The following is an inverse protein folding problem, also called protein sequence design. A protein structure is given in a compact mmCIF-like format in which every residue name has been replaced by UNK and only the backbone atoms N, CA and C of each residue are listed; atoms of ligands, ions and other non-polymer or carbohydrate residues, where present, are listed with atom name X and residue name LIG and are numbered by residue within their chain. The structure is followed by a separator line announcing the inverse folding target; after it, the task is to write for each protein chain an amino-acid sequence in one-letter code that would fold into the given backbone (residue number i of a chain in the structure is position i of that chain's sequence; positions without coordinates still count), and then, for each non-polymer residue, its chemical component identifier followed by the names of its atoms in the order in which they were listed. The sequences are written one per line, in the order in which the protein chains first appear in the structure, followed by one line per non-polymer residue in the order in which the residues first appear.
data_IF_936612280159
#
_entry.id   IF_936612280159
#
_cell.length_a   1.000
_cell.length_b   1.000
_cell.length_c   1.000
_cell.angle_alpha   90.00
_cell.angle_beta   90.00
_cell.angle_gamma   90.00
#
_symmetry.space_group_name_H-M   'P 1'
#
loop_
_entity.id
_entity.type
_entity.pdbx_description
1 polymer ?
#
# COMPACT_ATOMS: atom_id res chain seq x y z
N UNK A 1 23.46 14.98 5.79
CA UNK A 1 21.82 15.26 4.95
C UNK A 1 21.95 13.77 3.72
N UNK A 2 21.40 13.13 4.33
CA UNK A 2 21.35 11.62 3.36
C UNK A 2 19.87 11.57 3.50
N UNK A 3 19.62 11.32 2.22
CA UNK A 3 18.06 11.77 1.44
C UNK A 3 18.00 10.08 2.22
N UNK A 4 16.46 10.26 2.75
CA UNK A 4 16.50 8.94 3.13
C UNK A 4 15.34 8.21 2.05
N UNK A 5 15.65 7.67 0.85
CA UNK A 5 14.72 7.60 -0.66
C UNK A 5 14.80 5.96 -0.28
N UNK A 6 14.24 4.87 0.28
CA UNK A 6 14.99 3.73 0.51
C UNK A 6 13.97 3.00 0.70
N UNK A 7 12.82 2.90 0.46
CA UNK A 7 11.56 2.07 -0.08
C UNK A 7 10.52 2.58 -1.08
N UNK A 8 10.20 3.67 -1.43
CA UNK A 8 9.71 4.04 -2.50
C UNK A 8 10.15 4.43 -3.65
N UNK A 9 11.39 4.81 -3.86
CA UNK A 9 12.27 5.32 -4.83
C UNK A 9 13.10 4.15 -5.73
N UNK A 10 13.70 2.98 -5.54
CA UNK A 10 14.29 2.11 -5.88
C UNK A 10 14.13 0.46 -5.97
N UNK A 11 13.48 -0.46 -6.50
CA UNK A 11 13.38 -1.65 -6.31
C UNK A 11 12.45 -2.19 -7.48
N UNK A 12 12.48 -3.65 -7.64
CA UNK A 12 11.21 -4.47 -8.63
C UNK A 12 10.26 -4.38 -8.06
N UNK A 13 10.51 -4.41 -6.64
CA UNK A 13 8.86 -4.45 -6.26
C UNK A 13 8.21 -2.93 -6.09
N UNK A 14 9.03 -1.82 -6.04
CA UNK A 14 8.25 -0.68 -6.14
C UNK A 14 7.66 -0.44 -7.30
N UNK A 15 8.49 -0.87 -8.66
CA UNK A 15 7.53 -0.73 -9.86
C UNK A 15 6.32 -1.41 -9.93
N UNK A 16 6.09 -2.34 -9.43
CA UNK A 16 4.65 -3.00 -9.45
C UNK A 16 3.66 -2.34 -8.46
N UNK A 17 4.48 -1.77 -7.52
CA UNK A 17 3.63 -0.98 -6.53
C UNK A 17 3.29 0.26 -6.84
N UNK A 18 4.19 1.07 -7.70
CA UNK A 18 4.13 2.42 -7.93
C UNK A 18 2.63 2.59 -8.55
N UNK A 19 1.97 1.99 -9.36
CA UNK A 19 0.87 1.62 -10.20
C UNK A 19 -0.27 1.64 -9.12
N UNK A 20 -0.05 1.57 -7.99
CA UNK A 20 -0.92 1.07 -7.01
C UNK A 20 -1.03 3.25 -6.45
N UNK A 21 0.01 3.02 -6.44
CA UNK A 21 0.07 5.33 -5.69
C UNK A 21 0.04 6.16 -6.53
N UNK A 22 -0.19 4.98 -8.11
CA UNK A 22 0.10 6.77 -9.06
C UNK A 22 -1.50 7.52 -9.16
N UNK A 23 -2.88 6.91 -8.59
CA UNK A 23 -3.93 7.73 -8.21
C UNK A 23 -4.08 8.72 -7.60
N UNK A 24 -4.17 9.80 -8.55
CA UNK A 24 -4.53 11.18 -7.49
C UNK A 24 -5.55 10.98 -6.95
N UNK A 25 -6.59 9.91 -6.92
CA UNK A 25 -7.41 9.94 -5.99
C UNK A 25 -7.41 9.11 -5.45
N UNK A 26 -7.80 8.91 -3.48
CA UNK A 26 -7.98 7.58 -2.94
C UNK A 26 -9.24 7.30 -2.80
N UNK A 27 -9.63 6.18 -3.14
CA UNK A 27 -11.10 5.38 -3.56
C UNK A 27 -11.00 4.00 -3.48
N UNK A 28 -11.99 3.62 -3.29
CA UNK A 28 -12.10 1.74 -3.36
C UNK A 28 -11.37 1.39 -5.23
N UNK A 29 -11.30 2.16 -6.10
CA UNK A 29 -11.16 2.33 -7.86
C UNK A 29 -9.25 2.23 -7.66
N UNK A 30 -8.76 2.83 -6.39
CA UNK A 30 -7.29 2.58 -6.48
C UNK A 30 -6.49 1.69 -5.63
N UNK A 31 -7.84 0.97 -4.74
CA UNK A 31 -7.09 -0.63 -4.89
C UNK A 31 -7.24 -1.51 -5.67
N UNK A 32 -8.13 -1.58 -6.51
CA UNK A 32 -8.37 -2.26 -8.33
C UNK A 32 -6.73 -1.83 -8.75
N UNK A 33 -6.30 -1.18 -8.88
CA UNK A 33 -4.62 -0.55 -9.48
C UNK A 33 -3.94 -1.50 -9.47
N UNK A 34 -4.12 -2.16 -8.16
CA UNK A 34 -3.60 -3.28 -7.36
C UNK A 34 -3.00 -4.51 -8.67
N UNK A 35 -1.65 -4.23 -9.61
CA UNK A 35 -2.04 -5.36 -10.72
C UNK A 35 -2.24 -6.52 -10.56
N UNK A 36 -2.61 -7.03 -11.25
CA UNK A 36 -2.38 -8.57 -11.88
C UNK A 36 -1.18 -9.29 -12.39
N UNK A 37 -0.36 -8.15 -12.92
CA UNK A 37 1.22 -8.52 -12.82
C UNK A 37 1.64 -8.63 -11.71
N UNK A 38 1.51 -7.86 -10.25
CA UNK A 38 2.02 -8.14 -8.97
C UNK A 38 1.90 -9.51 -8.46
N UNK A 39 0.50 -10.34 -8.97
CA UNK A 39 0.26 -11.37 -8.39
C UNK A 39 1.78 -12.17 -8.98
N UNK A 40 2.61 -12.29 -10.05
CA UNK A 40 3.20 -12.90 -10.66
C UNK A 40 4.49 -12.99 -10.13
N UNK A 41 4.91 -11.61 -9.40
CA UNK A 41 5.93 -11.31 -8.60
C UNK A 41 5.99 -11.72 -7.07
N UNK A 42 4.59 -11.37 -6.85
CA UNK A 42 4.63 -12.89 -5.40
C UNK A 42 4.22 -14.14 -5.59
N UNK A 43 4.32 -15.07 -6.23
CA UNK A 43 4.15 -16.35 -6.61
C UNK A 43 5.62 -17.14 -6.48
N UNK A 44 6.63 -16.31 -6.31
CA UNK A 44 8.14 -16.95 -5.98
C UNK A 44 7.83 -17.14 -4.98
N UNK A 45 7.53 -15.98 -4.06
CA UNK A 45 7.02 -15.92 -2.96
C UNK A 45 6.15 -17.04 -2.32
N UNK A 46 5.19 -17.28 -2.91
CA UNK A 46 4.42 -18.01 -2.51
C UNK A 46 4.52 -19.52 -2.71
N UNK A 47 5.25 -19.60 -3.76
CA UNK A 47 6.04 -21.03 -3.39
C UNK A 47 7.11 -21.46 -2.89
N UNK A 48 7.65 -20.62 -2.53
CA UNK A 48 9.03 -20.51 -1.31
C UNK A 48 7.96 -21.02 0.12
N UNK A 49 6.87 -20.52 0.56
CA UNK A 49 6.01 -20.60 1.35
C UNK A 49 5.55 -22.17 1.20
N UNK A 50 5.02 -22.37 0.57
CA UNK A 50 4.27 -23.67 0.05
C UNK A 50 5.18 -24.66 0.38
N UNK A 51 6.38 -24.68 0.74
CA UNK A 51 7.25 -25.55 1.21
C UNK A 51 6.91 -26.08 2.85
N UNK A 52 6.10 -24.84 3.28
CA UNK A 52 6.28 -25.01 4.84
C UNK A 52 4.56 -24.87 5.44
N UNK A 53 3.93 -24.42 4.44
CA UNK A 53 2.78 -24.44 4.55
C UNK A 53 1.54 -25.00 3.66
N UNK A 54 0.43 -25.34 4.15
CA UNK A 54 -0.81 -26.02 2.96
C UNK A 54 -1.23 -25.07 2.45
N UNK A 55 -0.73 -24.88 1.07
CA UNK A 55 -1.68 -24.07 -0.26
C UNK A 55 -2.85 -22.97 0.18
N UNK A 56 -4.08 -24.18 1.02
CA UNK A 56 -5.12 -23.53 1.08
C UNK A 56 -5.00 -22.63 2.69
N UNK A 57 -4.35 -22.80 3.66
CA UNK A 57 -3.95 -21.78 4.07
C UNK A 57 -3.90 -20.71 3.77
N UNK A 58 -2.41 -20.44 2.82
CA UNK A 58 -1.95 -19.22 2.52
C UNK A 58 -2.74 -19.01 1.69
N UNK A 59 -4.02 -19.41 0.43
CA UNK A 59 -4.46 -19.03 -0.12
C UNK A 59 -5.58 -17.83 0.58
N UNK A 60 -5.90 -18.22 1.75
CA UNK A 60 -7.11 -17.87 2.58
C UNK A 60 -6.28 -16.86 3.46
N UNK A 61 -5.46 -17.37 3.99
CA UNK A 61 -4.98 -15.80 4.28
C UNK A 61 -4.54 -14.50 3.69
N UNK A 62 -4.37 -15.08 2.15
CA UNK A 62 -3.86 -14.09 0.82
C UNK A 62 -5.16 -13.36 0.91
N UNK A 63 -6.03 -13.99 0.64
CA UNK A 63 -7.43 -13.21 0.15
C UNK A 63 -8.12 -12.57 1.28
N UNK A 64 -7.97 -13.02 2.74
CA UNK A 64 -8.57 -12.37 3.60
C UNK A 64 -7.71 -11.17 3.79
N UNK A 65 -6.82 -11.04 3.89
CA UNK A 65 -5.64 -9.34 3.65
C UNK A 65 -5.71 -8.69 2.85
N UNK A 66 -6.50 -9.49 1.23
CA UNK A 66 -6.35 -8.48 0.00
C UNK A 66 -7.89 -7.69 0.24
N UNK A 67 -8.34 -8.35 0.83
CA UNK A 67 -9.99 -8.42 1.11
C UNK A 67 -9.91 -6.61 2.05
N UNK A 68 -9.61 -7.37 3.35
CA UNK A 68 -9.33 -6.49 4.34
C UNK A 68 -8.21 -4.83 3.64
N UNK A 69 -7.21 -4.89 3.27
CA UNK A 69 -6.78 -3.79 2.88
C UNK A 69 -7.65 -2.98 1.51
N UNK A 70 -8.83 -4.09 0.62
CA UNK A 70 -9.21 -3.05 -0.59
C UNK A 70 -10.37 -2.17 0.93
N UNK A 71 -10.92 -2.68 1.66
CA UNK A 71 -11.39 -1.57 2.66
C UNK A 71 -11.05 -0.89 3.01
N UNK A 72 -10.01 -0.42 3.22
CA UNK A 72 -9.48 0.26 4.00
C UNK A 72 -9.02 2.10 2.82
N UNK A 73 -9.39 1.77 1.57
CA UNK A 73 -8.82 2.24 0.64
C UNK A 73 -10.26 3.36 0.40
N UNK A 74 -10.20 4.40 1.54
CA UNK A 74 -11.95 5.19 1.34
C UNK A 74 -11.42 6.47 2.50
N UNK A 75 -12.08 7.81 2.07
CA UNK A 75 -11.92 8.55 2.99
C UNK A 75 -13.10 9.05 3.66
N UNK A 76 -13.97 8.04 3.67
CA UNK A 76 -15.63 8.55 4.28
C UNK A 76 -14.98 8.04 6.03
N UNK A 77 -14.09 7.49 6.28
CA UNK A 77 -13.99 7.05 7.79
C UNK A 77 -12.38 7.19 7.98
N UNK A 78 -12.32 7.33 9.42
CA UNK A 78 -11.06 7.74 9.73
C UNK A 78 -10.44 6.81 10.54
N UNK A 79 -10.72 6.37 11.63
CA UNK A 79 -10.34 5.59 12.48
C UNK A 79 -11.16 4.33 13.31
N UNK A 80 -10.57 3.14 13.78
CA UNK A 80 -11.52 2.31 14.15
C UNK A 80 -11.16 2.23 15.81
N UNK A 81 -11.23 3.63 15.95
CA UNK A 81 -10.70 3.77 17.68
C UNK A 81 -9.48 3.04 17.89
N UNK A 82 -9.89 2.50 19.34
CA UNK A 82 -8.73 1.42 20.29
C UNK A 82 -7.96 0.65 19.28
N UNK A 83 -9.11 0.12 18.37
CA UNK A 83 -8.65 -0.89 17.07
C UNK A 83 -7.28 -0.45 16.24
N UNK A 84 -7.41 0.73 16.01
CA UNK A 84 -6.29 1.38 15.37
C UNK A 84 -4.99 1.41 16.28
N UNK A 85 -4.99 1.10 17.39
CA UNK A 85 -3.71 0.55 17.82
C UNK A 85 -2.75 -0.75 17.34
N UNK A 86 -3.65 -1.47 17.14
CA UNK A 86 -3.45 -3.02 16.73
C UNK A 86 -3.08 -2.82 14.51
N UNK A 87 -4.94 -2.85 14.32
CA UNK A 87 -5.12 -2.67 13.03
C UNK A 87 -4.88 -0.97 12.39
N UNK A 88 -4.02 -1.56 10.74
CA UNK A 88 -4.74 -0.90 10.17
C UNK A 88 -5.60 0.02 9.94
N UNK A 89 -5.68 1.38 9.60
CA UNK A 89 -7.41 1.99 9.45
C UNK A 89 -7.17 2.75 7.86
N UNK A 90 -8.23 3.22 7.70
CA UNK A 90 -8.41 4.33 6.69
C UNK A 90 -7.63 5.52 6.46
N UNK A 91 -7.70 6.30 7.78
CA UNK A 91 -6.69 7.24 8.10
C UNK A 91 -5.07 6.79 7.68
N UNK A 92 -4.69 6.10 8.75
CA UNK A 92 -3.46 4.97 8.24
C UNK A 92 -2.59 4.55 7.14
N UNK A 93 -3.73 4.47 6.30
CA UNK A 93 -3.40 4.10 5.00
C UNK A 93 -3.69 5.23 4.02
N UNK A 94 -4.24 6.38 3.88
CA UNK A 94 -4.34 7.11 3.46
C UNK A 94 -2.95 8.34 3.41
N UNK A 95 -2.18 7.58 4.72
CA UNK A 95 -0.74 8.50 4.74
C UNK A 95 0.07 7.48 4.51
N UNK A 96 0.14 6.07 4.41
CA UNK A 96 0.63 5.58 3.40
C UNK A 96 0.67 5.46 1.82
N UNK A 97 -0.36 6.10 1.62
CA UNK A 97 -0.69 6.53 -0.19
C UNK A 97 -0.28 7.93 0.29
N UNK A 98 0.43 8.60 0.78
CA UNK A 98 0.40 9.90 0.84
C UNK A 98 1.70 10.24 0.55
N UNK A 99 2.02 11.60 -1.07
CA UNK A 99 3.55 12.04 -1.16
C UNK A 99 3.63 13.50 -0.32
N UNK A 100 3.21 13.33 0.71
CA UNK A 100 3.73 14.83 1.22
C UNK A 100 4.81 14.04 2.26
N UNK A 101 5.59 15.32 2.49
CA UNK A 101 6.80 14.68 2.89
C UNK A 101 6.63 14.49 4.87
N UNK A 102 5.84 14.30 5.56
CA UNK A 102 5.57 13.16 6.84
C UNK A 102 4.80 12.30 6.15
N UNK A 103 4.01 11.80 5.08
CA UNK A 103 3.75 10.41 4.74
C UNK A 103 5.14 9.79 3.85
N UNK A 104 6.23 10.13 3.63
CA UNK A 104 7.24 9.52 2.99
C UNK A 104 7.11 8.14 3.92
N UNK A 105 7.97 7.11 3.31
CA UNK A 105 8.46 5.68 4.13
C UNK A 105 7.74 6.17 5.68
N UNK A 106 6.56 6.17 5.15
CA UNK A 106 5.73 5.71 6.88
C UNK A 106 3.91 4.61 6.43
N UNK A 107 4.04 3.94 7.87
CA UNK A 107 2.51 3.20 7.49
C UNK A 107 2.62 1.85 6.73
N UNK A 108 3.79 1.26 7.03
CA UNK A 108 3.68 -0.19 5.70
C UNK A 108 3.23 -1.41 6.30
N UNK A 109 2.60 -1.26 7.36
CA UNK A 109 1.75 -2.54 7.63
C UNK A 109 0.35 -2.89 7.01
N UNK A 110 0.27 -3.61 6.31
CA UNK A 110 -0.92 -4.04 5.33
C UNK A 110 -1.63 -4.19 6.33
N UNK A 111 -2.13 -5.23 7.53
CA UNK A 111 -3.58 -5.52 7.71
C UNK A 111 -3.09 -4.33 9.68
N UNK A 112 -1.67 -5.07 10.39
CA UNK A 112 -1.78 -4.18 11.42
C UNK A 112 -0.65 -3.64 11.88
N UNK A 113 -0.49 -2.35 12.19
CA UNK A 113 0.17 -1.30 12.26
C UNK A 113 0.97 -1.10 13.13
N UNK A 114 0.63 -1.91 14.70
CA UNK A 114 1.26 -2.56 15.72
C UNK A 114 3.15 -2.59 15.30
N UNK A 115 3.53 -2.99 13.67
CA UNK A 115 4.64 -3.24 13.65
C UNK A 115 5.35 -1.78 13.50
N UNK A 116 4.26 -1.16 12.55
CA UNK A 116 4.71 0.24 12.62
C UNK A 116 5.37 1.41 13.72
N UNK A 117 4.35 0.72 14.68
CA UNK A 117 4.75 1.49 16.06
C UNK A 117 5.87 0.94 16.59
N UNK A 118 6.25 -0.55 16.39
CA UNK A 118 7.58 -1.05 17.22
C UNK A 118 8.38 -1.14 16.44
N UNK A 119 8.65 -0.33 15.26
CA UNK A 119 9.57 0.07 13.90
C UNK A 119 9.55 1.39 14.17
N UNK A 120 8.93 2.09 14.60
CA UNK A 120 9.30 3.92 14.25
C UNK A 120 9.01 4.31 13.17
N UNK A 121 7.85 3.55 12.24
CA UNK A 121 7.70 3.73 10.96
C UNK A 121 5.99 4.56 11.23
N UNK A 122 5.74 4.43 12.50
CA UNK A 122 4.32 4.66 12.14
C UNK A 122 3.99 6.65 12.59
N UNK A 123 3.04 6.60 11.46
CA UNK A 123 2.79 8.35 11.57
C UNK A 123 0.89 8.08 11.33
N UNK A 124 0.49 9.05 12.56
CA UNK A 124 -0.77 9.60 12.06
C UNK A 124 -1.26 10.24 11.24
N UNK A 125 -2.48 10.73 10.83
CA UNK A 125 -2.77 11.53 9.52
C UNK A 125 -3.31 12.96 9.87
N UNK A 126 -2.43 13.70 9.57
CA UNK A 126 -2.40 15.55 9.89
C UNK A 126 -3.77 15.62 9.65
N UNK A 127 -3.79 16.41 10.57
CA UNK A 127 -5.50 17.53 10.70
C UNK A 127 -5.05 19.03 10.18
N UNK A 128 -3.80 19.20 9.66
CA UNK A 128 -3.47 20.55 9.76
C UNK A 128 -3.12 20.36 7.67
N UNK A 129 -2.41 19.08 7.64
CA UNK A 129 -1.95 18.85 6.07
C UNK A 129 -2.43 18.00 5.74
N UNK A 130 -3.51 17.97 4.61
CA UNK A 130 -4.17 16.35 4.30
C UNK A 130 -3.14 15.65 3.55
N UNK A 131 -3.33 14.71 3.36
CA UNK A 131 -2.48 13.80 2.09
C UNK A 131 -2.85 14.13 0.45
N UNK A 132 -2.40 14.48 -0.02
CA UNK A 132 -1.61 14.46 -1.36
C UNK A 132 -1.80 13.54 -1.77
N UNK A 133 -2.02 12.74 -3.17
CA UNK A 133 -1.91 11.32 -3.76
C UNK A 133 -1.41 11.94 -5.16
N UNK A 134 -1.12 10.31 -5.32
CA UNK A 134 0.06 10.21 -6.98
C UNK A 134 1.30 10.27 -6.87
N UNK A 135 1.82 9.73 -7.72
CA UNK A 135 3.71 9.94 -7.88
C UNK A 135 3.90 10.96 -8.54
N UNK A 136 5.42 11.27 -8.07
CA UNK A 136 5.95 12.53 -8.58
C UNK A 136 6.17 12.60 -10.35
N UNK A 137 5.94 11.58 -11.18
CA UNK A 137 6.04 11.40 -12.40
C UNK A 137 4.58 10.93 -12.92
N UNK A 138 3.40 11.85 -13.00
CA UNK A 138 2.24 11.16 -13.56
C UNK A 138 2.07 11.02 -14.44
N UNK A 139 1.28 9.68 -15.26
CA UNK A 139 1.34 9.33 -16.52
C UNK A 139 -0.07 9.72 -16.56
N UNK A 140 -0.12 10.10 -17.82
CA UNK A 140 -1.34 10.78 -18.56
C UNK A 140 -2.50 10.09 -19.42
N UNK A 141 -2.62 8.86 -18.42
CA UNK A 141 -3.39 7.64 -19.18
C UNK A 141 -4.18 7.20 -18.30
N UNK A 142 -5.39 6.48 -18.68
CA UNK A 142 -6.42 5.84 -17.58
C UNK A 142 -6.35 4.31 -17.80
N UNK A 143 -5.92 3.73 -19.32
CA UNK A 143 -5.38 2.53 -19.60
C UNK A 143 -4.73 1.48 -18.49
N UNK A 144 -5.29 0.79 -17.62
CA UNK A 144 -4.81 0.09 -16.71
C UNK A 144 -3.80 -0.76 -17.52
N UNK A 145 -4.25 -1.43 -18.76
CA UNK A 145 -2.93 -2.66 -18.63
C UNK A 145 -1.83 -1.77 -19.67
N UNK A 146 -1.68 -0.48 -20.11
CA UNK A 146 -0.95 0.43 -20.32
C UNK A 146 -0.02 1.06 -19.19
N UNK A 147 -0.44 1.08 -17.78
CA UNK A 147 0.33 1.23 -16.74
C UNK A 147 0.89 0.01 -16.16
N UNK A 148 0.65 -0.78 -16.41
CA UNK A 148 0.82 -2.46 -16.20
C UNK A 148 1.91 -2.65 -16.50
N UNK A 149 1.96 -2.34 -18.07
CA UNK A 149 3.29 -2.87 -18.79
C UNK A 149 4.43 -1.87 -18.81
N UNK A 150 3.68 -0.38 -19.13
CA UNK A 150 4.96 -0.02 -19.48
C UNK A 150 4.44 1.94 -18.74
N UNK A 151 4.00 1.95 -17.56
CA UNK A 151 4.07 3.06 -16.24
C UNK A 151 5.08 2.58 -15.54
N UNK A 152 5.98 4.24 -15.08
CA UNK A 152 7.31 4.40 -14.57
C UNK A 152 6.79 5.10 -13.51
#
# INVERSE_FOLDING_TARGET
MISNESAMEVGFFWGFHTIHHSSEYFNYTTALRQAALQDVGLAIYDVLQAFFIPPSIFLVHRYFSEIYQFTLHTTLFDNYGSLGIIFNTPSHHRVHHGRNPYCIDRNYGAVFIIWDRMFGTFEPESQLERPVYGVINQERTFNQIYLQVFGS
#
